data_IF_689030697878
#
_entry.id   IF_689030697878
#
_cell.length_a   1.000
_cell.length_b   1.000
_cell.length_c   1.000
_cell.angle_alpha   90.00
_cell.angle_beta   90.00
_cell.angle_gamma   90.00
#
_symmetry.space_group_name_H-M   'P 1'
#
loop_
_entity.id
_entity.type
_entity.pdbx_description
1 polymer ?
#
# COMPACT_ATOMS: atom_id res chain seq x y z
N UNK A 1 -5.41 -0.33 20.78
CA UNK A 1 -6.58 1.09 20.10
C UNK A 1 -6.97 0.23 18.42
N UNK A 2 -6.36 0.07 17.23
CA UNK A 2 -6.69 -0.37 16.41
C UNK A 2 -7.36 -1.56 16.44
N UNK A 3 -6.68 -2.46 16.86
CA UNK A 3 -7.25 -4.39 16.76
C UNK A 3 -7.99 -4.17 17.50
N UNK A 4 -8.41 -2.91 18.66
CA UNK A 4 -9.63 -3.33 19.36
C UNK A 4 -10.48 -2.82 18.83
N UNK A 5 -10.96 -1.99 18.17
CA UNK A 5 -11.47 -0.89 16.98
C UNK A 5 -11.84 -2.23 16.41
N UNK A 6 -11.18 -2.78 15.64
CA UNK A 6 -11.36 -3.90 14.79
C UNK A 6 -12.32 -5.33 15.10
N UNK A 7 -12.04 -5.38 16.25
CA UNK A 7 -12.76 -5.69 17.25
C UNK A 7 -13.99 -5.92 17.84
N UNK A 8 -14.82 -4.29 17.43
CA UNK A 8 -16.04 -3.51 18.33
C UNK A 8 -16.56 -3.52 16.99
N UNK A 9 -16.15 -2.79 15.25
CA UNK A 9 -16.51 -2.76 14.72
C UNK A 9 -17.45 -3.81 13.11
N UNK A 10 -18.08 -3.86 13.22
CA UNK A 10 -17.69 -5.23 11.64
C UNK A 10 -17.46 -4.01 10.55
N UNK A 11 -17.02 -2.83 10.42
CA UNK A 11 -16.54 -2.02 9.09
C UNK A 11 -15.38 -2.53 8.62
N UNK A 12 -14.72 -3.01 9.78
CA UNK A 12 -12.88 -3.16 9.79
C UNK A 12 -12.85 -4.71 9.85
N UNK A 13 -12.42 -4.57 8.48
CA UNK A 13 -12.39 -6.36 8.10
C UNK A 13 -10.68 -6.76 8.16
N UNK A 14 -9.54 -5.75 8.43
CA UNK A 14 -8.24 -5.62 9.26
C UNK A 14 -7.74 -4.69 9.55
N UNK A 15 -6.63 -4.84 10.22
CA UNK A 15 -5.65 -4.27 10.15
C UNK A 15 -3.98 -4.18 9.93
N UNK A 16 -3.20 -3.03 9.22
CA UNK A 16 -2.00 -2.74 9.30
C UNK A 16 -1.31 -2.42 10.26
N UNK A 17 -0.38 -3.35 11.05
CA UNK A 17 -0.27 -2.80 12.50
C UNK A 17 1.58 -1.92 11.96
N UNK A 18 2.04 -1.58 13.26
CA UNK A 18 3.40 -1.27 12.83
C UNK A 18 4.09 -1.56 13.80
N UNK A 19 5.56 -1.77 12.80
CA UNK A 19 6.94 -2.44 13.63
C UNK A 19 7.67 -1.40 13.21
N UNK A 20 9.13 -1.16 13.83
CA UNK A 20 10.37 -0.73 13.27
C UNK A 20 10.91 -1.23 13.04
N UNK A 21 10.73 -1.64 11.36
CA UNK A 21 11.26 -2.67 10.76
C UNK A 21 12.65 -3.08 10.91
N UNK A 22 13.49 -2.24 11.02
CA UNK A 22 15.04 -2.60 11.27
C UNK A 22 15.53 -2.66 12.92
N UNK A 23 14.96 -3.05 13.49
CA UNK A 23 15.23 -3.13 15.22
C UNK A 23 15.08 -4.66 15.14
N UNK A 24 16.22 -5.09 16.18
CA UNK A 24 16.78 -6.67 16.58
C UNK A 24 15.34 -7.12 16.86
N UNK A 25 14.52 -6.18 17.69
CA UNK A 25 13.36 -7.19 18.53
C UNK A 25 12.41 -6.60 17.49
N UNK A 26 11.82 -6.66 16.51
CA UNK A 26 10.47 -5.96 15.68
C UNK A 26 9.81 -7.62 15.98
N UNK A 27 10.34 -8.51 15.71
CA UNK A 27 9.60 -9.86 15.51
C UNK A 27 9.04 -10.25 16.92
N UNK A 28 10.00 -9.87 18.07
CA UNK A 28 9.77 -10.17 19.52
C UNK A 28 8.54 -9.07 19.82
N UNK A 29 8.71 -8.09 19.52
CA UNK A 29 7.28 -6.96 19.49
C UNK A 29 5.97 -7.69 18.46
N UNK A 30 6.08 -8.24 17.52
CA UNK A 30 5.16 -8.65 16.59
C UNK A 30 4.63 -9.65 17.29
N UNK A 31 5.45 -10.45 18.36
CA UNK A 31 5.22 -11.65 19.19
C UNK A 31 3.66 -11.28 20.31
N UNK A 32 4.33 -9.83 20.57
CA UNK A 32 3.91 -9.28 21.85
C UNK A 32 2.11 -8.91 21.53
N UNK A 33 1.91 -8.74 20.20
CA UNK A 33 0.22 -8.83 19.57
C UNK A 33 -0.34 -9.69 19.89
N UNK A 34 -0.01 -10.92 19.84
CA UNK A 34 -1.06 -12.13 20.22
C UNK A 34 -1.52 -11.92 21.32
N UNK A 35 -1.15 -11.71 22.30
CA UNK A 35 -1.90 -10.65 23.30
C UNK A 35 -3.02 -9.93 23.65
N UNK A 36 -2.81 -9.26 22.19
CA UNK A 36 -3.76 -8.20 22.13
C UNK A 36 -4.95 -8.73 21.94
N UNK A 37 -6.47 -8.14 22.45
CA UNK A 37 -7.70 -7.80 21.74
C UNK A 37 -8.11 -7.61 20.19
N UNK A 38 -8.25 -8.82 20.03
CA UNK A 38 -8.56 -8.27 17.96
C UNK A 38 -7.57 -8.68 17.32
N UNK A 39 -6.44 -9.31 18.10
CA UNK A 39 -4.84 -9.42 16.84
C UNK A 39 -5.35 -10.52 15.77
N UNK A 40 -6.70 -11.10 15.68
CA UNK A 40 -6.99 -12.13 14.01
C UNK A 40 -7.46 -10.94 13.46
N UNK A 41 -7.44 -9.49 13.52
CA UNK A 41 -7.85 -8.89 12.32
C UNK A 41 -6.34 -7.85 11.79
N UNK A 42 -4.95 -8.48 12.96
CA UNK A 42 -3.98 -8.17 12.12
C UNK A 42 -3.51 -9.08 10.56
N UNK A 43 -3.27 -7.80 9.64
CA UNK A 43 -3.39 -8.76 8.31
C UNK A 43 -1.65 -8.46 7.64
N UNK A 44 -1.56 -7.35 8.05
CA UNK A 44 0.34 -7.21 7.69
C UNK A 44 0.67 -5.70 8.34
N UNK A 45 1.72 -5.82 8.18
CA UNK A 45 2.90 -4.55 9.11
C UNK A 45 3.29 -3.76 8.06
N UNK A 46 3.59 -2.63 8.19
CA UNK A 46 3.86 -0.95 8.08
C UNK A 46 5.35 -0.34 9.03
N UNK A 47 6.17 -0.24 8.12
CA UNK A 47 6.84 1.39 8.73
C UNK A 47 6.92 2.10 8.14
N UNK A 48 7.50 3.71 8.56
CA UNK A 48 7.06 4.56 7.82
C UNK A 48 8.37 5.05 7.24
N UNK A 49 8.92 3.60 6.45
CA UNK A 49 10.43 4.08 5.49
C UNK A 49 10.77 5.39 4.98
N UNK A 50 9.81 5.86 4.35
CA UNK A 50 9.87 7.30 3.37
C UNK A 50 9.83 8.73 4.31
N UNK A 51 9.93 8.69 5.77
CA UNK A 51 10.35 9.70 6.67
C UNK A 51 11.87 9.62 6.97
N UNK A 52 12.52 8.13 7.01
CA UNK A 52 13.56 8.03 7.31
C UNK A 52 14.75 8.84 6.47
N UNK A 53 15.69 9.13 6.78
CA UNK A 53 16.70 10.15 5.77
C UNK A 53 17.56 8.68 4.90
N UNK A 54 17.67 7.66 5.13
CA UNK A 54 18.60 6.80 4.57
C UNK A 54 17.41 6.04 3.61
N UNK A 55 17.82 6.76 2.02
CA UNK A 55 17.15 6.28 0.96
C UNK A 55 17.19 4.63 0.54
N UNK A 56 18.15 4.03 1.45
CA UNK A 56 18.77 1.95 1.43
C UNK A 56 18.20 2.08 2.36
N UNK A 57 17.02 2.32 3.59
CA UNK A 57 16.46 1.73 4.49
C UNK A 57 15.73 0.38 4.26
N UNK A 58 15.17 0.55 3.40
CA UNK A 58 14.56 -0.77 2.92
C UNK A 58 15.30 -1.89 2.86
N UNK A 59 16.16 -1.78 2.33
CA UNK A 59 17.75 -2.86 1.67
C UNK A 59 18.56 -3.51 3.04
N UNK A 60 18.23 -2.62 4.19
CA UNK A 60 19.14 -2.93 5.10
C UNK A 60 19.56 -5.00 5.56
N UNK A 61 19.80 -5.29 5.94
CA UNK A 61 20.33 -6.77 6.16
C UNK A 61 19.14 -7.51 7.34
N UNK A 62 18.83 -6.46 8.08
CA UNK A 62 18.05 -6.32 9.58
C UNK A 62 16.38 -6.23 8.31
N UNK A 63 16.17 -5.43 8.27
CA UNK A 63 15.00 -5.63 7.70
C UNK A 63 14.51 -6.48 6.60
N UNK A 64 15.42 -6.81 5.71
CA UNK A 64 15.37 -7.68 4.86
C UNK A 64 15.29 -8.98 5.52
N UNK A 65 15.69 -9.53 7.07
CA UNK A 65 15.33 -10.94 8.13
C UNK A 65 14.30 -10.59 8.46
N UNK A 66 13.99 -9.26 9.26
CA UNK A 66 12.43 -9.13 9.91
C UNK A 66 11.22 -9.38 8.87
N UNK A 67 11.37 -8.94 7.80
CA UNK A 67 10.33 -8.76 6.90
C UNK A 67 10.10 -10.53 5.91
N UNK A 68 11.33 -11.19 5.64
CA UNK A 68 11.37 -12.63 5.39
C UNK A 68 10.43 -13.42 6.44
N UNK A 69 10.21 -12.64 7.94
CA UNK A 69 9.83 -13.34 9.21
C UNK A 69 8.34 -13.20 9.03
N UNK A 70 8.02 -11.83 8.42
CA UNK A 70 6.23 -11.91 8.65
C UNK A 70 5.93 -12.36 7.46
N UNK A 71 6.73 -12.60 6.61
CA UNK A 71 6.03 -13.77 5.05
C UNK A 71 5.87 -14.86 5.56
N UNK A 72 6.44 -15.77 6.20
CA UNK A 72 6.82 -16.66 6.92
C UNK A 72 5.17 -17.06 7.77
N UNK A 73 5.30 -16.13 8.66
CA UNK A 73 3.81 -16.41 9.58
C UNK A 73 2.34 -15.67 8.56
N UNK A 74 2.42 -15.41 7.22
CA UNK A 74 1.71 -14.86 6.51
C UNK A 74 1.30 -13.75 6.77
N UNK A 75 1.78 -12.96 7.00
CA UNK A 75 1.59 -11.17 7.15
C UNK A 75 2.32 -10.61 5.65
N UNK A 76 1.57 -9.81 5.63
CA UNK A 76 2.02 -9.11 4.18
C UNK A 76 2.91 -8.03 4.67
N UNK A 77 3.35 -7.11 3.70
CA UNK A 77 4.45 -5.91 4.14
C UNK A 77 4.02 -4.85 3.19
N UNK A 78 3.42 -3.82 3.78
CA UNK A 78 2.88 -2.44 3.10
C UNK A 78 4.27 -1.78 2.84
N UNK A 79 4.36 -1.12 1.65
CA UNK A 79 5.84 -0.62 0.85
C UNK A 79 5.17 0.67 1.14
N UNK A 80 5.37 1.73 2.07
CA UNK A 80 5.79 3.31 2.09
C UNK A 80 6.30 3.88 1.79
N UNK A 81 6.50 4.26 0.48
CA UNK A 81 7.73 4.67 -0.07
C UNK A 81 7.98 6.19 -1.11
N UNK A 82 8.51 7.11 -1.18
CA UNK A 82 9.27 7.95 -2.21
C UNK A 82 9.81 7.31 -3.52
N UNK A 83 9.69 8.12 -4.07
CA UNK A 83 10.69 7.09 -5.39
C UNK A 83 11.80 7.58 -5.22
N UNK A 84 13.07 8.01 -4.28
CA UNK A 84 14.11 7.99 -3.95
C UNK A 84 14.59 6.18 -3.22
N UNK A 85 13.56 6.30 -2.71
CA UNK A 85 13.71 4.79 -1.86
C UNK A 85 13.27 3.63 -2.36
N UNK A 86 12.39 3.17 -3.85
CA UNK A 86 11.71 2.05 -4.56
C UNK A 86 13.44 1.63 -4.88
N UNK A 87 14.21 2.13 -5.20
CA UNK A 87 15.76 0.87 -5.51
C UNK A 87 15.52 0.36 -4.47
N UNK A 88 15.78 0.38 -2.78
CA UNK A 88 16.03 -0.11 -1.85
C UNK A 88 14.27 -1.13 -1.99
N UNK A 89 13.24 -0.88 -1.91
CA UNK A 89 12.41 -1.57 -2.14
C UNK A 89 12.31 -3.03 -2.83
N UNK A 90 13.12 -2.50 -4.67
CA UNK A 90 13.23 -3.44 -4.75
C UNK A 90 13.94 -4.56 -4.60
N UNK A 91 14.96 -4.06 -3.92
CA UNK A 91 15.92 -5.11 -2.78
C UNK A 91 15.63 -6.16 -2.29
N UNK A 92 14.58 -5.19 -1.52
CA UNK A 92 13.79 -5.95 -0.20
C UNK A 92 12.79 -6.85 -0.88
N UNK A 93 11.96 -6.51 -1.85
CA UNK A 93 11.32 -7.56 -2.66
C UNK A 93 11.63 -8.85 -3.07
N UNK A 94 12.69 -8.28 -3.81
CA UNK A 94 13.71 -9.45 -4.40
C UNK A 94 14.52 -10.40 -3.49
N UNK A 95 14.27 -9.87 -2.24
CA UNK A 95 14.85 -11.19 -1.62
C UNK A 95 13.75 -11.91 -0.90
N UNK A 96 12.51 -11.09 -0.29
CA UNK A 96 11.72 -11.79 -0.03
C UNK A 96 10.22 -12.50 -0.70
N UNK A 97 10.36 -13.36 -1.32
CA UNK A 97 9.41 -14.09 -2.86
C UNK A 97 8.38 -14.20 -2.13
N UNK A 98 8.65 -14.91 -0.68
CA UNK A 98 7.26 -15.82 -0.12
C UNK A 98 6.57 -14.48 1.17
N UNK A 99 6.81 -13.57 0.82
CA UNK A 99 6.06 -12.37 1.36
C UNK A 99 5.45 -11.57 0.53
N UNK A 100 3.60 -11.20 0.81
CA UNK A 100 2.87 -10.39 -0.12
C UNK A 100 3.84 -8.90 0.40
N UNK A 101 3.57 -8.00 -0.60
CA UNK A 101 3.88 -6.63 -0.51
C UNK A 101 2.89 -5.63 -1.07
N UNK A 102 2.70 -4.37 -0.33
CA UNK A 102 1.62 -3.82 -1.06
C UNK A 102 2.10 -2.71 -1.22
N UNK A 103 2.22 -2.06 -2.30
CA UNK A 103 2.57 -0.46 -2.61
C UNK A 103 1.59 0.53 -2.30
N UNK A 104 1.75 1.12 -0.91
CA UNK A 104 1.10 2.34 -0.56
C UNK A 104 0.86 3.45 -1.69
N UNK A 105 0.31 3.82 -1.71
CA UNK A 105 0.02 4.99 -2.89
C UNK A 105 0.93 5.97 -3.82
N UNK A 106 0.52 4.64 -4.62
CA UNK A 106 1.05 4.41 -5.72
C UNK A 106 2.82 4.62 -5.85
N UNK A 107 3.39 4.47 -4.62
CA UNK A 107 4.83 4.97 -3.97
C UNK A 107 5.09 6.33 -4.76
N UNK A 108 4.16 7.41 -4.38
CA UNK A 108 4.19 8.85 -4.16
C UNK A 108 4.99 9.38 -5.46
N UNK A 109 4.39 9.38 -6.64
CA UNK A 109 5.06 9.97 -7.31
C UNK A 109 5.40 11.35 -7.40
N UNK A 110 6.10 12.32 -7.64
CA UNK A 110 6.04 13.32 -7.65
C UNK A 110 5.13 14.82 -8.38
N UNK A 111 3.79 14.49 -7.59
CA UNK A 111 2.72 14.43 -8.93
C UNK A 111 3.06 16.19 -9.32
N UNK A 112 2.87 16.89 -8.10
CA UNK A 112 2.96 18.52 -8.33
C UNK A 112 4.09 19.04 -9.27
N UNK A 113 5.49 18.53 -9.81
CA UNK A 113 6.59 18.29 -10.06
C UNK A 113 6.44 17.89 -11.72
N UNK A 114 5.14 17.46 -11.74
CA UNK A 114 4.75 16.71 -13.12
C UNK A 114 6.10 15.74 -13.80
N UNK A 115 6.73 15.23 -12.66
CA UNK A 115 7.81 13.93 -12.78
C UNK A 115 6.84 12.42 -13.11
N UNK A 116 7.47 11.74 -14.02
CA UNK A 116 7.29 10.59 -14.75
C UNK A 116 8.41 9.83 -14.51
N UNK A 117 9.77 10.25 -14.40
CA UNK A 117 10.42 9.19 -14.12
C UNK A 117 11.34 9.84 -12.77
N UNK A 118 12.37 8.82 -12.38
CA UNK A 118 12.17 7.45 -12.59
C UNK A 118 11.25 6.63 -12.00
N UNK A 119 10.50 7.21 -11.31
CA UNK A 119 9.08 7.02 -11.12
C UNK A 119 8.45 5.55 -11.46
N UNK A 120 8.33 5.85 -12.92
CA UNK A 120 7.22 4.80 -13.73
C UNK A 120 8.21 3.42 -13.86
N UNK A 121 9.54 3.75 -14.01
CA UNK A 121 10.64 2.68 -14.64
C UNK A 121 10.21 1.75 -13.30
N UNK A 122 11.27 2.32 -12.27
CA UNK A 122 11.00 1.81 -10.74
C UNK A 122 9.81 1.01 -10.31
N UNK A 123 8.14 1.60 -11.09
CA UNK A 123 7.70 1.21 -10.27
C UNK A 123 7.10 -0.46 -11.15
N UNK A 124 7.44 -0.28 -12.45
CA UNK A 124 7.36 -1.51 -13.41
C UNK A 124 8.26 -1.99 -13.11
N UNK A 125 9.52 -2.01 -12.75
CA UNK A 125 10.56 -3.30 -12.09
C UNK A 125 9.75 -3.94 -10.94
N UNK A 126 9.09 -3.20 -9.87
CA UNK A 126 8.26 -3.49 -8.73
C UNK A 126 7.50 -4.38 -8.96
N UNK A 127 6.56 -4.43 -10.19
CA UNK A 127 5.42 -5.19 -10.66
C UNK A 127 5.79 -6.57 -11.07
N UNK A 128 7.25 -6.10 -11.71
CA UNK A 128 7.43 -7.42 -12.41
C UNK A 128 7.91 -9.15 -11.46
N UNK A 129 7.53 -8.42 -9.78
CA UNK A 129 7.75 -9.55 -8.53
C UNK A 129 5.91 -9.88 -8.68
N UNK A 130 5.31 -11.05 -8.77
CA UNK A 130 4.05 -11.55 -8.97
C UNK A 130 3.17 -11.27 -7.41
N UNK A 131 4.36 -11.16 -5.71
CA UNK A 131 4.09 -10.83 -4.80
C UNK A 131 3.39 -9.55 -4.67
N UNK A 132 3.81 -8.52 -5.66
CA UNK A 132 4.04 -7.58 -5.43
C UNK A 132 2.09 -7.07 -5.57
N UNK A 133 1.28 -5.87 -4.79
CA UNK A 133 -0.02 -5.66 -5.07
C UNK A 133 0.09 -3.88 -5.14
N UNK A 134 -0.40 -3.26 -5.27
CA UNK A 134 0.08 -1.38 -5.66
C UNK A 134 -2.29 -0.83 -4.90
N UNK A 135 -1.97 -0.25 -3.99
CA UNK A 135 -2.85 0.52 -4.41
C UNK A 135 -3.28 2.39 -4.41
N UNK A 136 -3.48 1.93 -5.36
CA UNK A 136 -4.32 3.11 -6.16
C UNK A 136 -5.18 4.61 -4.89
N UNK A 137 -4.16 5.28 -4.03
CA UNK A 137 -4.55 5.72 -3.53
C UNK A 137 -3.36 7.05 -2.96
N UNK A 138 -4.03 8.38 -2.41
CA UNK A 138 -2.76 8.98 -1.71
C UNK A 138 -2.89 9.91 -2.42
N UNK A 139 -2.85 10.26 -4.10
CA UNK A 139 -2.78 10.72 -4.90
C UNK A 139 -2.49 12.35 -5.07
N UNK A 140 -3.33 12.88 -4.11
CA UNK A 140 -4.14 14.17 -3.74
C UNK A 140 -2.83 15.09 -2.63
N UNK A 141 -2.31 14.59 -2.09
CA UNK A 141 -1.17 15.13 -1.68
C UNK A 141 0.21 15.03 -1.58
N UNK A 142 0.23 14.25 -3.10
CA UNK A 142 1.15 14.36 -3.82
C UNK A 142 1.59 15.64 -4.99
N UNK A 143 0.33 16.04 -5.22
CA UNK A 143 -0.15 16.98 -6.17
C UNK A 143 -0.28 18.68 -5.25
N UNK A 144 -0.52 19.57 -6.36
CA UNK A 144 -0.63 21.17 -5.91
C UNK A 144 -1.98 21.19 -5.34
N UNK A 145 -2.16 20.87 -3.82
CA UNK A 145 -3.52 20.52 -3.22
C UNK A 145 -4.33 22.36 -3.77
N UNK A 146 -3.99 23.07 -4.25
CA UNK A 146 -4.76 24.35 -4.17
C UNK A 146 -5.46 24.34 -5.67
N UNK A 147 -5.21 23.30 -6.47
CA UNK A 147 -5.00 23.70 -8.12
C UNK A 147 -5.11 22.25 -8.96
N UNK A 148 -5.34 20.97 -8.13
CA UNK A 148 -5.60 20.03 -9.18
C UNK A 148 -6.70 19.94 -9.85
N UNK A 149 -7.07 18.75 -10.95
CA UNK A 149 -8.01 17.98 -11.60
C UNK A 149 -7.72 17.03 -11.56
N UNK A 150 -8.88 16.24 -12.56
CA UNK A 150 -8.24 14.57 -13.04
C UNK A 150 -7.70 14.76 -13.71
N UNK A 151 -7.29 15.47 -14.43
CA UNK A 151 -5.99 15.73 -15.70
C UNK A 151 -4.95 15.73 -14.84
N UNK A 152 -4.73 15.96 -13.67
CA UNK A 152 -4.01 16.39 -12.89
C UNK A 152 -3.00 14.67 -12.28
N UNK A 153 -3.69 13.87 -12.64
CA UNK A 153 -3.91 12.55 -12.24
C UNK A 153 -3.81 11.55 -13.20
N UNK A 154 -4.54 11.83 -13.98
CA UNK A 154 -4.60 10.74 -15.29
C UNK A 154 -3.33 10.57 -16.16
N UNK A 155 -2.33 11.02 -16.48
CA UNK A 155 -1.17 10.54 -16.44
C UNK A 155 -0.33 9.02 -16.01
N UNK A 156 -0.58 9.48 -14.90
CA UNK A 156 -0.21 8.51 -13.28
C UNK A 156 -0.73 7.43 -13.36
N UNK A 157 -2.18 7.57 -13.24
CA UNK A 157 -3.26 6.44 -13.16
C UNK A 157 -3.30 5.67 -14.59
N UNK A 158 -3.26 6.17 -15.92
CA UNK A 158 -2.83 5.46 -16.91
C UNK A 158 -1.23 4.69 -16.86
N UNK A 159 -0.53 5.80 -16.30
CA UNK A 159 0.78 4.21 -16.27
C UNK A 159 0.59 3.37 -15.27
N UNK A 160 -0.01 3.45 -14.16
CA UNK A 160 -0.37 2.55 -13.12
C UNK A 160 -1.56 1.35 -14.36
N UNK A 161 -2.23 1.44 -14.78
CA UNK A 161 -3.25 0.62 -15.79
C UNK A 161 -2.12 -0.15 -16.83
N UNK A 162 -1.00 0.80 -17.47
CA UNK A 162 -0.23 -0.13 -18.12
C UNK A 162 0.83 -1.24 -17.47
N UNK A 163 0.77 -1.05 -16.36
CA UNK A 163 1.85 -1.63 -15.53
C UNK A 163 1.38 -3.00 -14.50
N UNK A 164 0.32 -2.21 -13.77
CA UNK A 164 -1.14 -3.29 -12.88
C UNK A 164 -2.04 -3.65 -13.95
N UNK A 165 -2.29 -5.35 -13.59
CA UNK A 165 -3.82 -5.16 -13.72
C UNK A 165 -4.63 -5.18 -12.81
N UNK A 166 -6.08 -4.75 -12.99
CA UNK A 166 -6.69 -4.46 -12.06
C UNK A 166 -7.10 -5.65 -11.52
N UNK A 167 -6.55 -7.04 -11.32
CA UNK A 167 -6.81 -7.87 -10.49
C UNK A 167 -5.44 -7.84 -9.63
N UNK A 168 -4.45 -6.79 -9.49
CA UNK A 168 -3.34 -6.61 -8.56
C UNK A 168 -3.68 -4.75 -8.07
N UNK A 169 -4.37 -4.47 -8.64
CA UNK A 169 -5.12 -2.95 -7.74
C UNK A 169 -6.01 -2.86 -7.20
N UNK A 170 -5.69 -2.14 -6.04
CA UNK A 170 -6.71 -1.71 -4.98
C UNK A 170 -7.03 -0.63 -4.80
N UNK A 171 -8.02 0.23 -4.48
CA UNK A 171 -8.51 1.31 -3.87
C UNK A 171 -8.19 1.57 -2.54
N UNK A 172 -7.79 2.58 -2.19
CA UNK A 172 -7.71 2.90 -0.92
C UNK A 172 -8.16 4.72 -0.63
N UNK A 173 -8.50 4.99 0.72
CA UNK A 173 -8.97 6.82 0.47
C UNK A 173 -7.98 7.49 1.33
N UNK A 174 -6.96 6.93 1.74
CA UNK A 174 -5.86 7.82 2.25
C UNK A 174 -6.50 8.42 3.07
N UNK A 175 -7.73 8.28 3.97
CA UNK A 175 -8.43 8.83 4.87
C UNK A 175 -7.48 8.86 6.18
N UNK A 176 -7.71 9.78 7.43
CA UNK A 176 -8.04 11.24 6.66
C UNK A 176 -7.10 12.03 5.84
N UNK A 177 -6.06 11.61 5.82
CA UNK A 177 -4.86 12.10 5.31
C UNK A 177 -5.13 13.03 3.70
N UNK A 178 -6.29 12.42 3.32
CA UNK A 178 -6.82 13.02 2.11
C UNK A 178 -7.34 14.32 2.16
N UNK A 179 -8.03 14.73 3.18
CA UNK A 179 -8.05 15.60 3.34
C UNK A 179 -7.46 17.14 3.56
N UNK A 180 -6.29 16.96 3.37
CA UNK A 180 -5.46 17.95 3.26
C UNK A 180 -5.75 18.68 1.81
N UNK A 181 -5.77 17.97 1.03
CA UNK A 181 -6.32 18.31 -0.40
C UNK A 181 -7.70 18.03 -1.08
N UNK A 182 -8.08 17.01 -0.62
CA UNK A 182 -9.40 16.90 -1.05
C UNK A 182 -10.68 15.65 -0.39
N UNK A 183 -11.67 15.91 -0.29
CA UNK A 183 -13.06 15.40 0.40
C UNK A 183 -12.78 14.13 -0.14
N UNK A 184 -13.23 13.27 1.00
CA UNK A 184 -13.29 11.99 0.89
C UNK A 184 -14.16 11.09 -0.45
N UNK A 185 -15.78 12.43 -0.79
CA UNK A 185 -16.46 12.31 -1.64
C UNK A 185 -15.69 12.98 -3.31
N UNK A 186 -15.36 13.69 -3.23
CA UNK A 186 -13.65 13.58 -4.27
C UNK A 186 -13.18 12.55 -4.62
N UNK A 187 -12.56 12.25 -3.41
CA UNK A 187 -11.63 10.70 -3.63
C UNK A 187 -12.66 9.90 -4.35
N UNK A 188 -13.76 9.23 -3.73
CA UNK A 188 -14.22 8.29 -4.64
C UNK A 188 -15.15 8.87 -6.09
N UNK A 189 -15.06 10.05 -6.11
CA UNK A 189 -15.62 10.81 -7.36
C UNK A 189 -14.42 10.43 -8.86
N UNK A 190 -12.74 10.06 -7.98
CA UNK A 190 -11.96 10.66 -9.35
C UNK A 190 -12.01 9.01 -9.16
N UNK A 191 -12.24 7.78 -8.45
CA UNK A 191 -11.84 6.96 -8.43
C UNK A 191 -12.73 5.77 -9.24
N UNK A 192 -14.02 6.37 -9.13
CA UNK A 192 -15.12 5.90 -9.82
C UNK A 192 -15.01 6.62 -11.37
N UNK A 193 -14.28 7.58 -11.87
CA UNK A 193 -14.05 7.86 -12.89
C UNK A 193 -13.04 7.45 -13.51
N UNK A 194 -11.80 6.92 -12.72
CA UNK A 194 -10.65 5.95 -13.33
C UNK A 194 -11.34 4.82 -13.46
N UNK A 195 -12.10 3.97 -13.00
CA UNK A 195 -12.76 3.03 -12.98
C UNK A 195 -13.61 2.38 -14.46
N UNK A 196 -14.16 3.98 -14.89
CA UNK A 196 -15.54 4.07 -15.48
C UNK A 196 -15.39 2.96 -16.68
N UNK A 197 -14.44 2.84 -17.19
CA UNK A 197 -13.99 2.07 -18.41
C UNK A 197 -14.02 0.62 -18.00
N UNK A 198 -13.55 -0.04 -16.74
CA UNK A 198 -13.45 -0.99 -16.48
C UNK A 198 -14.22 -2.21 -16.66
N UNK A 199 -14.01 -3.19 -17.17
CA UNK A 199 -15.15 -4.02 -16.92
C UNK A 199 -15.86 -4.11 -15.10
N UNK A 200 -16.79 -5.05 -15.38
CA UNK A 200 -17.85 -5.62 -13.69
C UNK A 200 -16.33 -6.38 -12.85
N UNK A 201 -16.04 -7.23 -13.87
CA UNK A 201 -15.35 -8.23 -12.83
C UNK A 201 -13.85 -7.43 -12.78
N UNK A 202 -13.39 -6.49 -13.25
CA UNK A 202 -11.96 -5.56 -12.95
C UNK A 202 -12.32 -4.37 -12.03
N UNK A 203 -13.44 -3.68 -11.98
CA UNK A 203 -13.90 -3.20 -10.80
C UNK A 203 -14.31 -3.73 -9.19
N UNK A 204 -14.90 -5.08 -9.79
CA UNK A 204 -14.71 -6.51 -8.38
C UNK A 204 -13.53 -6.20 -7.87
N UNK A 205 -12.31 -6.38 -8.87
CA UNK A 205 -10.92 -7.00 -8.39
C UNK A 205 -10.54 -5.24 -7.98
N UNK A 206 -10.72 -3.97 -8.16
CA UNK A 206 -10.13 -2.65 -7.80
C UNK A 206 -10.78 -2.12 -6.49
N UNK A 207 -12.17 -2.76 -6.56
CA UNK A 207 -12.62 -1.73 -5.02
C UNK A 207 -13.16 -3.11 -3.82
N UNK A 208 -12.68 -4.54 -4.43
CA UNK A 208 -12.82 -4.93 -3.06
C UNK A 208 -11.72 -6.47 -3.21
N UNK A 209 -11.89 -7.28 -3.99
CA UNK A 209 -11.07 -8.34 -4.20
C UNK A 209 -9.77 -8.48 -4.09
N UNK A 210 -9.29 -7.65 -5.05
CA UNK A 210 -7.60 -7.34 -4.61
C UNK A 210 -7.18 -7.27 -3.23
N UNK A 211 -7.73 -6.80 -2.37
CA UNK A 211 -7.85 -6.39 -1.18
C UNK A 211 -7.75 -7.67 -0.03
N UNK A 212 -8.92 -7.92 -0.40
CA UNK A 212 -9.44 -9.56 0.44
C UNK A 212 -8.48 -10.42 -0.03
N UNK A 213 -8.08 -10.93 -0.91
CA UNK A 213 -7.23 -11.71 -1.07
C UNK A 213 -5.79 -11.90 -0.59
N UNK A 214 -5.36 -10.34 -1.23
CA UNK A 214 -3.31 -10.13 -0.90
C UNK A 214 -3.69 -9.28 0.60
N UNK A 215 -4.69 -9.64 1.82
CA UNK A 215 -4.35 -9.26 2.91
C UNK A 215 -5.14 -10.57 3.75
N UNK A 216 -5.40 -11.63 3.06
CA UNK A 216 -6.56 -12.47 3.54
C UNK A 216 -7.72 -12.05 4.53
N UNK A 217 -8.36 -11.42 4.19
CA UNK A 217 -9.11 -10.23 4.85
C UNK A 217 -10.73 -12.06 4.90
N UNK A 218 -10.80 -12.04 5.78
CA UNK A 218 -12.39 -12.79 6.29
C UNK A 218 -13.44 -11.41 5.81
N UNK A 219 -14.06 -11.44 5.06
CA UNK A 219 -15.16 -10.17 4.80
C UNK A 219 -16.30 -11.41 4.90
N UNK A 220 -17.46 -10.98 5.46
CA UNK A 220 -18.52 -11.86 5.57
C UNK A 220 -18.90 -11.97 3.88
N UNK A 221 -19.70 -12.43 3.78
CA UNK A 221 -20.70 -12.11 2.33
C UNK A 221 -22.11 -12.26 3.17
N UNK A 222 -22.49 -10.87 3.46
CA UNK A 222 -23.67 -10.55 3.37
C UNK A 222 -24.48 -10.18 1.76
#
# INVERSE_FOLDING_TARGET
>A
ELLELAKLDPLVSGVVGFLKIDAADAISHLDGYESLPGYEYLVGIRDIAHDYPDENYLSKPQVIQNVKELGKRGFSYDLLTKTPHMNAAIELVKSCPDTQFIIDHISKPYIAKKEMQPWAELLKTLAGFENVVIKVSGIFTEADWGSWSYDTFKPYLVQVTEIFTPARMMFGSDWPVCLLAATYKQTIEIMEKFTENFSNNEKENFWAKTAISSYGLKVNNS
#
